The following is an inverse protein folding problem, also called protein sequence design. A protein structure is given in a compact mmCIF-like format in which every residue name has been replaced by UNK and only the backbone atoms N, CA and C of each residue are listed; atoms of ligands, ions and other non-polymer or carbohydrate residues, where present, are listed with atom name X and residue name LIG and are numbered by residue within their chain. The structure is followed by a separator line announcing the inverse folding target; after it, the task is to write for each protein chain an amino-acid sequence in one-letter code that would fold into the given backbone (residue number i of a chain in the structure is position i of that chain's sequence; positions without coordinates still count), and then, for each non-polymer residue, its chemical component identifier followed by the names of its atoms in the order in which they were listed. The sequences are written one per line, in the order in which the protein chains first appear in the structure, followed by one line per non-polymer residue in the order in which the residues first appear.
data_IF_998964289661
#
_entry.id   IF_998964289661
#
_cell.length_a   1.000
_cell.length_b   1.000
_cell.length_c   1.000
_cell.angle_alpha   90.00
_cell.angle_beta   90.00
_cell.angle_gamma   90.00
#
_symmetry.space_group_name_H-M   'P 1'
#
loop_
_entity.id
_entity.type
_entity.pdbx_description
1 polymer ?
#
# COMPACT_ATOMS: atom_id res chain seq x y z
N UNK A 1 -7.38 19.75 -17.52
CA UNK A 1 -6.75 18.54 -18.00
C UNK A 1 -5.65 17.67 -17.62
N UNK A 2 -5.71 17.27 -16.20
CA UNK A 2 -5.20 16.70 -15.19
C UNK A 2 -5.61 15.20 -15.11
N UNK A 3 -4.38 14.19 -15.32
CA UNK A 3 -4.64 12.86 -14.98
C UNK A 3 -4.48 12.03 -14.04
N UNK A 4 -5.90 11.86 -13.17
CA UNK A 4 -6.36 10.93 -12.95
C UNK A 4 -5.42 9.84 -12.60
N UNK A 5 -4.51 10.18 -11.54
CA UNK A 5 -3.69 8.80 -11.28
C UNK A 5 -4.67 7.45 -11.17
N UNK A 6 -3.62 6.50 -11.77
CA UNK A 6 -3.88 4.96 -12.01
C UNK A 6 -4.42 4.10 -10.75
N UNK A 7 -5.17 4.40 -10.61
CA UNK A 7 -5.98 3.85 -9.02
C UNK A 7 -6.61 2.89 -8.68
N UNK A 8 -7.06 2.10 -10.07
CA UNK A 8 -8.24 0.98 -10.17
C UNK A 8 -7.89 0.23 -11.41
N UNK A 9 -6.78 0.65 -11.92
CA UNK A 9 -6.14 -0.77 -12.87
C UNK A 9 -5.82 -1.52 -12.62
N UNK A 10 -4.58 -1.80 -11.43
CA UNK A 10 -3.98 -3.18 -11.62
C UNK A 10 -4.65 -4.11 -10.45
N UNK A 11 -4.86 -3.30 -9.11
CA UNK A 11 -5.48 -4.30 -7.82
C UNK A 11 -6.95 -5.02 -8.49
N UNK A 12 -7.61 -4.35 -9.81
CA UNK A 12 -8.56 -4.43 -10.88
C UNK A 12 -8.11 -5.49 -11.20
N UNK A 13 -7.69 -5.83 -12.62
CA UNK A 13 -6.66 -6.66 -13.00
C UNK A 13 -6.45 -7.83 -12.13
N UNK A 14 -5.63 -8.13 -10.75
CA UNK A 14 -5.60 -9.22 -10.05
C UNK A 14 -7.00 -9.93 -9.95
N UNK A 15 -8.21 -8.98 -9.19
CA UNK A 15 -9.75 -9.65 -9.03
C UNK A 15 -10.19 -9.85 -10.11
N UNK A 16 -10.09 -8.78 -11.49
CA UNK A 16 -10.37 -9.95 -12.56
C UNK A 16 -9.93 -11.09 -12.69
N UNK A 17 -8.48 -11.29 -12.95
CA UNK A 17 -8.18 -12.52 -13.06
C UNK A 17 -8.71 -13.66 -11.82
N UNK A 18 -8.88 -13.12 -10.98
CA UNK A 18 -9.15 -14.64 -9.75
C UNK A 18 -10.87 -14.70 -10.20
N UNK A 19 -11.46 -13.99 -10.73
CA UNK A 19 -12.48 -13.91 -11.18
C UNK A 19 -12.49 -14.63 -12.71
N UNK A 20 -12.00 -14.38 -13.54
CA UNK A 20 -11.66 -15.70 -14.34
C UNK A 20 -11.66 -16.80 -14.20
N UNK A 21 -10.53 -16.96 -13.32
CA UNK A 21 -10.27 -18.19 -12.77
C UNK A 21 -11.38 -19.03 -12.43
N UNK A 22 -12.62 -18.49 -11.98
CA UNK A 22 -13.44 -18.88 -11.14
C UNK A 22 -13.68 -18.97 -9.71
N UNK A 23 -12.96 -17.85 -9.28
CA UNK A 23 -13.02 -17.50 -7.45
C UNK A 23 -13.25 -16.05 -7.79
N UNK A 24 -14.15 -16.09 -7.44
CA UNK A 24 -14.95 -14.08 -7.29
C UNK A 24 -14.70 -13.71 -6.06
N UNK A 25 -13.95 -12.66 -5.76
CA UNK A 25 -13.72 -12.41 -4.43
C UNK A 25 -12.20 -12.87 -3.96
N UNK A 26 -12.07 -13.90 -4.51
CA UNK A 26 -10.55 -13.86 -4.17
C UNK A 26 -9.50 -12.88 -4.53
N UNK A 27 -8.87 -12.40 -3.33
CA UNK A 27 -8.16 -11.27 -3.35
C UNK A 27 -6.78 -11.94 -2.82
N UNK A 28 -5.94 -11.93 -2.80
CA UNK A 28 -4.14 -11.96 -2.15
C UNK A 28 -3.23 -11.00 -2.82
N UNK A 29 -2.93 -9.81 -1.89
CA UNK A 29 -1.71 -8.64 -1.80
C UNK A 29 -0.85 -8.69 -0.91
N UNK A 30 -0.06 -8.93 -1.55
CA UNK A 30 1.57 -9.45 -0.42
C UNK A 30 1.74 -7.50 -0.05
N UNK A 31 1.66 -7.13 1.24
CA UNK A 31 2.23 -5.52 1.51
C UNK A 31 3.34 -5.42 2.47
N UNK A 32 3.86 -4.53 2.85
CA UNK A 32 4.80 -4.16 3.72
C UNK A 32 4.43 -3.20 4.19
N UNK A 33 4.84 -2.72 5.91
CA UNK A 33 4.66 -1.73 6.53
C UNK A 33 5.77 -1.46 7.26
N UNK A 34 6.45 -0.50 7.90
CA UNK A 34 7.37 0.34 8.97
C UNK A 34 6.65 0.58 10.16
N UNK A 35 6.73 -0.59 11.25
CA UNK A 35 6.78 -0.60 12.70
C UNK A 35 7.69 0.18 13.68
N UNK A 36 7.05 1.09 14.68
CA UNK A 36 7.72 1.72 15.68
C UNK A 36 7.04 1.46 16.90
N UNK A 37 8.33 1.29 17.90
CA UNK A 37 8.06 1.24 19.57
C UNK A 37 6.78 1.89 19.67
N UNK A 38 5.87 1.09 20.66
CA UNK A 38 4.48 1.64 21.48
C UNK A 38 4.98 3.08 21.64
N UNK A 39 6.22 3.33 22.55
CA UNK A 39 6.31 4.76 23.39
C UNK A 39 6.99 5.45 22.53
N UNK A 40 7.01 5.07 21.26
CA UNK A 40 7.83 6.34 20.42
C UNK A 40 6.80 7.47 20.25
N UNK A 41 7.68 8.88 20.67
CA UNK A 41 6.94 10.07 20.47
C UNK A 41 6.24 10.19 19.00
N UNK A 42 4.30 10.69 19.39
CA UNK A 42 3.58 10.94 18.08
C UNK A 42 4.66 12.29 16.99
N UNK A 43 5.13 12.75 17.50
CA UNK A 43 5.96 13.64 16.47
C UNK A 43 7.13 12.99 15.60
N UNK A 44 7.29 11.95 16.36
CA UNK A 44 8.75 11.30 15.39
C UNK A 44 7.61 10.68 14.49
N UNK A 45 6.97 9.83 15.16
CA UNK A 45 5.70 9.14 14.00
C UNK A 45 5.24 9.42 12.89
N UNK A 46 4.39 10.96 13.22
CA UNK A 46 4.20 11.70 12.12
C UNK A 46 5.55 12.15 11.33
N UNK A 47 6.31 12.86 11.33
CA UNK A 47 7.27 12.87 10.57
C UNK A 47 8.32 11.31 10.13
N UNK A 48 8.15 10.53 10.70
CA UNK A 48 8.08 9.41 9.84
C UNK A 48 7.12 8.67 8.50
N UNK A 49 5.93 8.67 9.14
CA UNK A 49 5.04 8.67 7.94
C UNK A 49 4.88 9.97 6.87
N UNK A 50 5.09 11.07 6.90
CA UNK A 50 4.94 12.28 6.03
C UNK A 50 6.38 12.19 5.12
N UNK A 51 7.59 11.06 5.68
CA UNK A 51 9.08 11.30 4.99
C UNK A 51 9.11 9.87 4.32
N UNK A 52 7.94 8.79 4.55
CA UNK A 52 7.72 7.62 3.80
C UNK A 52 6.89 7.68 2.74
N UNK A 53 5.81 8.78 3.42
CA UNK A 53 5.16 8.93 1.59
C UNK A 53 5.60 9.56 0.45
N UNK A 54 6.48 10.71 0.68
CA UNK A 54 7.58 11.52 0.20
C UNK A 54 7.72 10.34 -0.92
N UNK A 55 8.53 9.56 -0.05
CA UNK A 55 9.31 8.31 -0.65
C UNK A 55 8.49 7.72 -1.80
N UNK A 56 7.57 6.96 -1.36
CA UNK A 56 6.51 6.60 -1.88
C UNK A 56 6.22 6.86 -3.42
N UNK A 57 5.75 8.25 -3.22
CA UNK A 57 4.87 9.11 -4.30
C UNK A 57 6.79 9.82 -5.01
N UNK A 58 7.47 9.26 -4.76
CA UNK A 58 9.12 9.79 -5.74
C UNK A 58 9.04 8.78 -6.81
N UNK A 59 9.29 9.47 -7.88
CA UNK A 59 9.33 8.76 -9.15
C UNK A 59 10.50 7.62 -9.39
N UNK A 60 11.72 8.00 -8.51
CA UNK A 60 12.54 7.07 -8.27
C UNK A 60 12.18 5.78 -8.05
N UNK A 61 11.63 6.12 -6.58
CA UNK A 61 11.45 4.78 -6.11
C UNK A 61 9.92 3.98 -7.02
N UNK A 62 8.88 4.96 -7.44
CA UNK A 62 7.79 4.03 -8.24
C UNK A 62 8.91 3.27 -9.15
N UNK A 63 9.36 3.80 -10.10
CA UNK A 63 10.48 3.22 -10.99
C UNK A 63 11.04 2.28 -10.63
N UNK A 64 11.54 1.95 -9.39
CA UNK A 64 12.16 0.87 -8.89
C UNK A 64 11.42 -0.45 -8.73
N UNK A 65 10.08 0.09 -7.76
CA UNK A 65 9.06 -0.93 -7.16
C UNK A 65 8.28 -1.29 -8.64
N UNK A 66 8.02 -1.06 -9.91
CA UNK A 66 7.30 -1.18 -10.96
C UNK A 66 8.71 -2.27 -11.67
N UNK A 67 10.11 -1.92 -11.66
CA UNK A 67 10.79 -2.56 -12.08
C UNK A 67 11.04 -4.22 -11.59
N UNK A 68 10.39 -4.34 -10.35
CA UNK A 68 10.34 -5.13 -9.14
C UNK A 68 9.23 -5.99 -9.55
N UNK A 69 8.14 -5.73 -10.78
CA UNK A 69 6.65 -6.47 -10.72
C UNK A 69 5.71 -6.07 -9.71
N UNK A 70 5.75 -4.88 -8.70
CA UNK A 70 5.08 -4.40 -7.94
C UNK A 70 4.62 -3.05 -8.17
N UNK A 71 3.88 -2.51 -7.29
CA UNK A 71 3.15 -0.79 -7.38
C UNK A 71 3.34 -0.19 -6.83
N UNK A 72 3.64 0.97 -6.33
CA UNK A 72 4.05 1.99 -5.25
C UNK A 72 2.81 2.45 -4.79
N UNK A 73 2.43 2.14 -3.34
CA UNK A 73 0.94 2.17 -2.78
C UNK A 73 1.70 3.31 -1.56
N UNK A 74 0.76 4.36 -0.47
CA UNK A 74 0.89 4.24 0.67
C UNK A 74 -0.34 4.27 1.24
N UNK A 75 -0.37 3.72 2.62
CA UNK A 75 -1.35 3.69 3.54
C UNK A 75 -1.32 5.42 4.59
N UNK A 76 -2.06 5.58 4.48
CA UNK A 76 -2.06 6.61 5.72
C UNK A 76 -1.70 6.18 7.50
N UNK A 77 -1.69 6.68 8.13
CA UNK A 77 -1.52 6.05 9.46
C UNK A 77 -2.50 5.28 10.38
N UNK A 78 -4.24 6.06 10.18
CA UNK A 78 -5.43 4.97 10.70
C UNK A 78 -5.05 4.17 10.06
N UNK A 79 -4.96 4.41 8.62
CA UNK A 79 -5.30 3.35 7.55
C UNK A 79 -4.43 2.00 7.96
N UNK A 80 -3.09 2.12 8.16
CA UNK A 80 -1.94 1.11 8.68
C UNK A 80 -2.58 0.45 9.54
N UNK A 81 -3.27 1.31 10.78
CA UNK A 81 -3.39 0.51 11.95
C UNK A 81 -4.15 -0.21 11.81
N UNK A 82 -5.41 -0.01 11.29
CA UNK A 82 -6.81 -0.64 11.27
C UNK A 82 -6.33 -1.93 9.93
N UNK A 83 -5.73 -1.52 9.33
CA UNK A 83 -5.49 -2.46 8.37
C UNK A 83 -4.44 -3.98 9.27
N UNK A 84 -3.03 -3.75 10.01
CA UNK A 84 -2.76 -4.67 10.81
C UNK A 84 -3.86 -5.26 11.77
N UNK A 85 -4.65 -4.65 12.40
CA UNK A 85 -5.35 -5.34 13.29
C UNK A 85 -6.36 -6.05 12.75
N UNK A 86 -6.98 -5.77 11.37
CA UNK A 86 -7.63 -6.67 10.03
C UNK A 86 -7.13 -7.90 9.91
N UNK A 87 -5.55 -7.80 9.27
CA UNK A 87 -4.87 -9.32 9.11
C UNK A 87 -4.40 -9.96 10.56
N UNK A 88 -3.59 -9.89 11.55
CA UNK A 88 -4.00 -10.05 12.90
C UNK A 88 -5.03 -10.92 13.73
N UNK A 89 -6.22 -10.65 13.22
CA UNK A 89 -7.24 -11.29 13.98
C UNK A 89 -7.55 -12.43 13.20
N UNK A 90 -7.00 -12.78 12.37
CA UNK A 90 -7.33 -14.70 11.98
C UNK A 90 -7.28 -15.72 12.56
#
# INVERSE_FOLDING_TARGET
MGRAGSRGGEVGLLQKASAEAGLPGYEVESWFAVLAPAKTPPEVVNRLSAELRKIVESEAFRKKVDEQGAFATCMDLPTLAKFVDQELAA
#
